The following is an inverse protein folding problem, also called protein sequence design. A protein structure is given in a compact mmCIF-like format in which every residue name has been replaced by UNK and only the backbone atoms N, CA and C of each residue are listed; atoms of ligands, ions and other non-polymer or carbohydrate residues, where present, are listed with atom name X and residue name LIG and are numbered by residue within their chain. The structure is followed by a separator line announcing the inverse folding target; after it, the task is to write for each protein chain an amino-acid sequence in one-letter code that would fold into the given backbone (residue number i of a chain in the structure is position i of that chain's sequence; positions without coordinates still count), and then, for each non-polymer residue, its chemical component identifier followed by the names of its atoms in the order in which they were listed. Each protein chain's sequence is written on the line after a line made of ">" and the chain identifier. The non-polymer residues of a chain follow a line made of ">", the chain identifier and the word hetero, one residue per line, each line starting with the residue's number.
data_IF_393111233437
#
_entry.id   IF_393111233437
#
_cell.length_a   1.000
_cell.length_b   1.000
_cell.length_c   1.000
_cell.angle_alpha   90.00
_cell.angle_beta   90.00
_cell.angle_gamma   90.00
#
_symmetry.space_group_name_H-M   'P 1'
#
loop_
_entity.id
_entity.type
_entity.pdbx_description
1 polymer ?
#
# COMPACT_ATOMS: atom_id res chain seq x y z
N UNK A 1 11.73 -13.69 -34.89
CA UNK A 1 10.11 -13.32 -34.84
C UNK A 1 9.46 -14.10 -34.21
N UNK A 2 8.76 -13.68 -33.06
CA UNK A 2 9.03 -12.77 -32.10
C UNK A 2 9.12 -13.32 -30.77
N UNK A 3 10.14 -12.68 -30.13
CA UNK A 3 9.94 -11.62 -28.72
C UNK A 3 8.84 -11.79 -27.93
N UNK A 4 9.47 -12.49 -26.85
CA UNK A 4 8.41 -12.43 -25.49
C UNK A 4 7.83 -11.27 -25.38
N UNK A 5 6.08 -11.58 -25.30
CA UNK A 5 5.37 -10.26 -24.95
C UNK A 5 5.18 -10.92 -23.22
N UNK A 6 6.18 -10.26 -22.73
CA UNK A 6 6.09 -9.81 -21.10
C UNK A 6 5.74 -8.72 -20.96
N UNK A 7 4.95 -8.19 -20.59
CA UNK A 7 4.35 -6.93 -19.90
C UNK A 7 5.49 -6.55 -19.42
N UNK A 8 6.19 -5.13 -19.69
CA UNK A 8 7.30 -4.82 -18.79
C UNK A 8 6.97 -4.84 -17.50
N UNK A 9 7.88 -4.99 -16.25
CA UNK A 9 7.54 -5.32 -14.73
C UNK A 9 7.35 -4.01 -14.67
N UNK A 10 6.13 -4.32 -14.29
CA UNK A 10 5.25 -3.08 -13.59
C UNK A 10 6.54 -2.84 -12.14
N UNK A 11 6.52 -1.21 -12.00
CA UNK A 11 7.43 -1.44 -10.88
C UNK A 11 6.67 -1.89 -9.68
N UNK A 12 7.43 -2.30 -8.48
CA UNK A 12 6.95 -3.21 -7.27
C UNK A 12 6.11 -2.13 -6.73
N UNK A 13 6.39 -0.94 -6.26
CA UNK A 13 5.69 0.44 -5.97
C UNK A 13 4.18 0.71 -6.67
N UNK A 14 4.41 0.42 -8.08
CA UNK A 14 3.07 0.50 -8.92
C UNK A 14 2.31 -0.14 -8.42
N UNK A 15 2.72 -1.92 -8.35
CA UNK A 15 1.75 -2.79 -7.78
C UNK A 15 0.95 -2.48 -5.97
N UNK A 16 2.12 -2.10 -5.58
CA UNK A 16 1.89 -1.38 -4.20
C UNK A 16 0.53 0.26 -4.21
N UNK A 17 1.02 0.75 -5.01
CA UNK A 17 -0.05 2.40 -5.30
C UNK A 17 -1.78 1.37 -5.49
N UNK A 18 -1.63 0.66 -6.69
CA UNK A 18 -2.76 -0.30 -7.14
C UNK A 18 -3.23 -0.77 -5.89
N UNK A 19 -2.37 -1.52 -5.11
CA UNK A 19 -3.30 -2.45 -3.90
C UNK A 19 -3.72 -0.96 -2.54
N UNK A 20 -3.27 -0.27 -2.59
CA UNK A 20 -4.49 1.17 -1.50
C UNK A 20 -5.41 1.76 -2.50
N UNK A 21 -5.69 1.66 -4.22
CA UNK A 21 -6.38 2.03 -4.75
C UNK A 21 -7.83 0.83 -5.10
N UNK A 22 -7.07 -0.27 -5.24
CA UNK A 22 -8.55 -1.17 -5.07
C UNK A 22 -9.07 -1.14 -3.74
N UNK A 23 -8.48 -1.12 -2.72
CA UNK A 23 -8.91 -1.56 -1.64
C UNK A 23 -8.64 -0.22 -0.65
N UNK A 24 -9.12 0.53 -1.12
CA UNK A 24 -8.71 2.30 0.08
C UNK A 24 -9.52 2.11 1.11
N UNK A 25 -10.56 1.65 1.82
CA UNK A 25 -10.95 1.33 3.19
C UNK A 25 -9.92 0.67 4.11
N UNK A 26 -9.69 -0.75 3.83
CA UNK A 26 -8.58 -1.22 4.15
C UNK A 26 -7.31 -0.91 4.88
N UNK A 27 -6.94 0.48 3.49
CA UNK A 27 -5.23 0.92 3.34
C UNK A 27 -6.07 1.58 4.46
N UNK A 28 -6.92 2.48 4.57
CA UNK A 28 -7.22 3.73 5.54
C UNK A 28 -6.96 3.02 7.28
N UNK A 29 -7.71 1.80 7.48
CA UNK A 29 -7.88 1.22 8.37
C UNK A 29 -6.37 0.36 8.69
N UNK A 30 -5.25 0.20 7.90
CA UNK A 30 -3.99 -0.54 8.26
C UNK A 30 -3.34 0.67 8.65
N UNK A 31 -3.31 1.85 8.11
CA UNK A 31 -2.00 2.67 7.63
C UNK A 31 -2.76 4.09 8.42
N UNK A 32 -3.77 4.18 9.25
CA UNK A 32 -4.36 5.14 9.82
C UNK A 32 -5.19 4.97 10.46
N UNK A 33 -5.16 3.83 11.58
CA UNK A 33 -6.19 3.39 11.65
C UNK A 33 -7.08 4.32 13.31
N UNK A 34 -6.63 5.33 13.70
CA UNK A 34 -6.97 6.38 14.44
C UNK A 34 -8.19 6.80 12.90
N UNK A 35 -7.93 7.76 12.25
CA UNK A 35 -8.44 8.21 10.90
C UNK A 35 -9.70 7.44 10.19
N UNK A 36 -9.30 6.35 10.55
CA UNK A 36 -10.61 5.27 9.62
C UNK A 36 -12.01 5.36 11.11
N UNK A 37 -11.69 5.48 12.25
CA UNK A 37 -12.70 5.16 12.64
C UNK A 37 -13.86 6.68 12.81
N UNK A 38 -13.52 7.63 12.06
CA UNK A 38 -14.58 8.82 11.27
C UNK A 38 -14.65 8.08 10.14
N UNK A 39 -14.81 7.19 9.37
CA UNK A 39 -14.73 7.11 7.87
C UNK A 39 -15.94 5.68 8.31
N UNK A 40 -16.99 6.56 7.99
CA UNK A 40 -18.49 5.60 7.99
C UNK A 40 -18.84 5.01 7.03
N UNK A 41 -19.67 3.94 6.98
CA UNK A 41 -20.33 3.29 5.55
C UNK A 41 -21.03 4.38 4.57
N UNK A 42 -21.20 5.26 4.99
CA UNK A 42 -21.70 6.34 4.24
C UNK A 42 -20.74 7.32 3.51
N UNK A 43 -19.64 7.31 4.27
CA UNK A 43 -18.36 8.24 2.98
C UNK A 43 -18.17 7.64 2.04
N UNK A 44 -18.37 8.08 0.63
CA UNK A 44 -17.46 8.06 -0.12
C UNK A 44 -16.01 8.07 -0.65
N UNK A 45 -15.08 7.58 -0.84
CA UNK A 45 -13.58 7.77 -0.84
C UNK A 45 -13.75 7.47 -2.35
N UNK A 46 -13.14 8.44 -3.18
CA UNK A 46 -12.64 8.52 -4.10
C UNK A 46 -10.78 9.27 -4.82
N UNK A 47 -10.55 8.14 -5.45
CA UNK A 47 -8.91 8.77 -5.90
C UNK A 47 -9.16 10.07 -6.90
N UNK A 48 -8.21 10.97 -6.52
CA UNK A 48 -7.95 12.02 -7.21
C UNK A 48 -7.18 11.99 -8.36
N UNK A 49 -7.72 12.47 -9.66
CA UNK A 49 -6.85 12.07 -11.00
C UNK A 49 -5.58 12.59 -10.98
N UNK A 50 -4.39 12.07 -11.47
CA UNK A 50 -3.48 12.16 -11.05
C UNK A 50 -3.03 13.28 -12.51
N UNK A 51 -3.86 13.46 -13.24
CA UNK A 51 -3.39 14.46 -14.41
C UNK A 51 -4.09 15.73 -13.62
N UNK A 52 -5.30 16.38 -13.08
CA UNK A 52 -5.28 16.96 -11.92
C UNK A 52 -4.53 17.44 -11.24
N UNK A 53 -4.02 16.45 -10.35
CA UNK A 53 -2.70 16.69 -10.06
C UNK A 53 -1.38 17.09 -10.46
N UNK A 54 -1.24 16.81 -11.55
CA UNK A 54 0.49 16.69 -12.56
C UNK A 54 -0.15 18.66 -12.50
N UNK A 55 -1.68 18.99 -13.50
CA UNK A 55 -1.64 20.43 -13.46
C UNK A 55 -1.68 21.63 -12.35
N UNK A 56 -1.86 20.80 -10.88
CA UNK A 56 -2.03 22.09 -10.02
C UNK A 56 -1.04 21.89 -9.47
N UNK A 57 -0.31 20.67 -9.22
CA UNK A 57 1.12 20.65 -8.45
C UNK A 57 2.32 20.50 -8.78
N UNK A 58 2.15 20.70 -10.35
CA UNK A 58 3.76 20.41 -11.04
C UNK A 58 4.64 18.96 -10.73
N UNK A 59 5.64 19.17 -10.61
CA UNK A 59 7.06 18.48 -10.44
C UNK A 59 7.11 18.13 -9.32
N UNK A 60 5.93 18.44 -8.23
CA UNK A 60 6.23 18.15 -6.91
C UNK A 60 5.59 16.71 -6.86
N UNK A 61 4.80 16.49 -7.71
CA UNK A 61 3.91 15.58 -7.31
C UNK A 61 4.90 13.76 -7.34
N UNK A 62 4.54 12.77 -6.90
CA UNK A 62 5.60 11.77 -7.21
C UNK A 62 4.58 10.43 -7.72
N UNK A 63 4.68 9.87 -8.75
CA UNK A 63 4.37 8.90 -9.05
C UNK A 63 3.27 8.13 -8.26
N UNK A 64 3.98 7.76 -7.53
CA UNK A 64 3.74 6.86 -6.28
C UNK A 64 2.60 7.14 -4.73
N UNK A 65 2.04 8.73 -4.88
CA UNK A 65 1.80 9.41 -4.27
C UNK A 65 0.13 8.62 -4.33
N UNK A 66 -0.51 8.49 -3.46
CA UNK A 66 -1.75 8.20 -3.41
C UNK A 66 -3.02 9.01 -2.72
N UNK A 67 -3.51 10.20 -3.17
CA UNK A 67 -4.30 11.20 -2.75
C UNK A 67 -5.55 10.38 -2.75
N UNK A 68 -6.53 10.71 -1.70
CA UNK A 68 -7.79 9.98 -1.67
C UNK A 68 -8.48 11.08 -1.03
N UNK A 69 -9.67 11.64 -1.83
CA UNK A 69 -10.71 12.14 -0.93
C UNK A 69 -11.89 11.38 -0.53
N UNK A 70 -12.33 11.73 0.82
CA UNK A 70 -13.49 10.90 1.45
C UNK A 70 -14.47 12.28 1.52
N UNK A 71 -15.71 12.22 0.97
CA UNK A 71 -16.80 12.77 1.01
C UNK A 71 -18.25 12.50 1.80
N UNK A 72 -18.67 12.57 2.64
CA UNK A 72 -20.03 12.74 3.37
C UNK A 72 -20.95 13.32 3.00
N UNK A 73 -22.15 12.82 3.20
CA UNK A 73 -23.34 13.23 2.74
C UNK A 73 -23.10 14.58 2.93
N UNK A 74 -22.75 14.74 4.54
CA UNK A 74 -23.37 16.41 4.72
C UNK A 74 -22.27 17.76 4.09
N UNK A 75 -21.61 16.84 3.26
CA UNK A 75 -20.96 17.79 2.27
C UNK A 75 -19.26 18.05 3.12
N UNK A 76 -19.42 17.49 4.05
CA UNK A 76 -17.99 17.57 4.89
C UNK A 76 -16.87 16.65 3.54
N UNK A 77 -15.93 17.08 3.56
CA UNK A 77 -14.64 16.57 2.68
C UNK A 77 -13.20 16.26 3.50
N UNK A 78 -12.70 15.34 3.01
CA UNK A 78 -11.16 14.88 3.94
C UNK A 78 -10.27 14.53 2.85
N UNK A 79 -8.88 15.10 2.29
CA UNK A 79 -8.00 14.13 1.43
C UNK A 79 -6.83 13.74 2.57
N UNK A 80 -6.80 12.33 2.43
CA UNK A 80 -6.19 11.38 2.69
C UNK A 80 -5.04 11.40 1.61
N UNK A 81 -3.52 11.68 1.80
CA UNK A 81 -2.74 11.17 1.46
C UNK A 81 -1.74 10.40 1.62
N UNK A 82 -2.03 9.33 0.85
CA UNK A 82 -0.67 8.53 1.33
C UNK A 82 0.80 8.08 0.09
N UNK A 83 1.72 8.09 0.94
CA UNK A 83 3.01 8.49 0.30
C UNK A 83 3.69 7.19 0.80
N UNK A 84 4.09 6.29 -0.37
CA UNK A 84 5.18 5.46 -0.47
C UNK A 84 6.72 5.34 -0.18
N UNK A 85 7.30 5.44 0.92
CA UNK A 85 9.09 5.38 0.86
C UNK A 85 9.47 3.71 1.08
N UNK A 86 9.74 3.52 0.29
CA UNK A 86 10.79 2.61 -0.06
C UNK A 86 12.26 2.69 0.10
N UNK A 87 13.18 3.88 0.04
CA UNK A 87 14.34 3.89 0.17
C UNK A 87 14.98 4.08 1.86
N UNK A 88 15.63 3.42 2.26
CA UNK A 88 16.43 3.37 3.66
C UNK A 88 16.86 4.43 3.41
N UNK A 89 17.42 5.60 2.81
CA UNK A 89 17.69 6.93 3.00
C UNK A 89 17.19 7.96 3.47
N UNK A 90 16.69 8.06 4.61
CA UNK A 90 15.77 9.03 4.82
C UNK A 90 16.37 10.53 4.25
N UNK A 91 17.49 11.39 3.90
CA UNK A 91 17.83 11.77 3.18
C UNK A 91 16.74 12.49 1.93
N UNK A 92 16.49 11.39 1.70
CA UNK A 92 15.21 11.85 -0.02
C UNK A 92 14.21 11.45 0.53
N UNK A 93 13.63 11.23 1.97
CA UNK A 93 12.37 11.55 2.22
C UNK A 93 12.56 13.15 3.06
N UNK A 94 11.45 14.13 1.82
CA UNK A 94 11.27 15.54 2.31
C UNK A 94 9.99 15.90 2.78
N UNK A 95 10.33 16.30 3.78
CA UNK A 95 8.67 16.49 5.28
C UNK A 95 8.17 18.03 4.69
N UNK A 96 9.03 18.26 4.08
CA UNK A 96 8.96 19.85 3.61
C UNK A 96 8.02 19.86 2.06
N UNK A 97 8.48 19.06 1.37
CA UNK A 97 7.87 18.45 -0.08
C UNK A 97 6.29 17.78 0.58
N UNK A 98 6.14 16.99 1.77
CA UNK A 98 5.07 16.68 1.83
C UNK A 98 4.09 17.56 2.11
N UNK A 99 4.64 18.39 3.45
CA UNK A 99 4.09 19.65 3.87
C UNK A 99 3.29 20.48 2.15
N UNK A 100 4.05 20.72 1.41
CA UNK A 100 3.58 21.65 0.44
C UNK A 100 2.42 20.65 -0.11
N UNK A 101 2.90 19.25 -0.56
CA UNK A 101 1.81 18.55 -1.11
C UNK A 101 0.36 18.82 0.09
N UNK A 102 -0.12 18.79 1.27
CA UNK A 102 -0.79 18.52 1.49
C UNK A 102 -1.57 20.46 1.54
N UNK A 103 -0.74 21.20 1.55
CA UNK A 103 -1.02 22.56 0.82
C UNK A 103 -2.36 22.58 -0.09
N UNK A 104 -1.06 22.06 -1.09
CA UNK A 104 -1.73 22.43 -2.07
C UNK A 104 -3.24 21.51 -2.14
N UNK A 105 -3.28 20.23 -1.96
CA UNK A 105 -4.40 19.35 -1.80
C UNK A 105 -5.67 20.14 -1.04
N UNK A 106 -5.37 20.60 -0.01
CA UNK A 106 -6.45 21.90 0.71
C UNK A 106 -7.07 22.30 -0.25
N UNK A 107 -5.89 23.01 -1.11
CA UNK A 107 -6.53 24.06 -1.61
C UNK A 107 -7.40 23.53 -2.95
N UNK A 108 -6.97 22.59 -3.25
CA UNK A 108 -7.52 21.71 -4.37
C UNK A 108 -9.09 21.02 -4.22
N UNK A 109 -8.98 20.74 -2.53
CA UNK A 109 -10.00 19.71 -2.47
C UNK A 109 -10.95 20.66 -1.73
N UNK A 110 -10.56 21.75 -1.52
CA UNK A 110 -11.51 23.11 -0.94
C UNK A 110 -11.95 22.61 0.56
N UNK A 111 -10.73 22.08 1.22
CA UNK A 111 -11.16 21.27 2.88
C UNK A 111 -9.95 21.93 3.53
N UNK A 112 -10.12 22.19 4.80
CA UNK A 112 -9.15 21.86 6.27
C UNK A 112 -8.57 20.72 6.41
N UNK A 113 -9.24 19.62 6.08
CA UNK A 113 -8.83 18.10 6.85
C UNK A 113 -7.99 17.15 5.72
N UNK A 114 -6.40 17.50 5.75
CA UNK A 114 -5.83 16.64 5.08
C UNK A 114 -4.89 15.74 6.17
N UNK A 115 -5.34 14.49 5.51
CA UNK A 115 -4.66 13.66 6.62
C UNK A 115 -3.04 12.96 5.79
N UNK A 116 -1.86 13.50 6.21
CA UNK A 116 -0.80 12.79 5.08
C UNK A 116 -0.18 11.29 5.78
N UNK A 117 -0.51 10.37 5.25
CA UNK A 117 -0.07 9.14 6.23
C UNK A 117 1.24 8.42 4.86
N UNK A 118 2.24 8.55 5.64
CA UNK A 118 4.02 8.10 4.79
C UNK A 118 3.78 6.67 5.58
N UNK A 119 3.99 5.86 4.28
CA UNK A 119 3.97 4.06 4.30
C UNK A 119 5.59 4.15 4.28
N UNK A 120 6.18 3.77 5.17
CA UNK A 120 7.85 3.13 4.94
C UNK A 120 7.61 1.82 5.10
N UNK A 121 8.63 1.33 3.49
CA UNK A 121 8.52 -0.32 3.40
C UNK A 121 10.10 -0.62 4.22
N UNK A 122 11.03 0.54 4.42
CA UNK A 122 12.17 -0.36 5.35
C UNK A 122 12.39 1.42 6.05
N UNK A 123 12.83 0.95 7.39
CA UNK A 123 13.15 1.79 8.52
C UNK A 123 14.31 2.24 8.16
N UNK A 124 14.19 3.74 8.87
CA UNK A 124 15.35 4.24 9.38
C UNK A 124 15.05 5.16 10.34
N UNK A 125 15.97 4.84 11.58
CA UNK A 125 15.04 5.45 12.74
C UNK A 125 15.72 7.38 12.90
N UNK A 126 15.92 7.60 11.88
CA UNK A 126 16.33 8.89 11.29
C UNK A 126 15.26 9.93 10.46
N UNK A 127 13.87 9.26 10.23
CA UNK A 127 13.13 10.21 9.66
C UNK A 127 12.74 11.02 10.59
N UNK A 128 12.61 12.35 9.88
CA UNK A 128 12.06 13.43 10.66
C UNK A 128 10.39 13.12 10.95
N UNK A 129 9.70 13.49 12.01
CA UNK A 129 8.56 13.48 12.64
C UNK A 129 7.88 14.74 12.60
N UNK A 130 8.40 15.48 12.65
CA UNK A 130 7.26 16.88 12.39
C UNK A 130 8.21 17.91 11.87
N UNK A 131 8.00 19.17 11.41
CA UNK A 131 8.26 20.38 10.83
C UNK A 131 7.95 21.09 11.49
N UNK A 132 8.78 22.38 12.24
CA UNK A 132 8.41 23.11 12.60
C UNK A 132 8.85 24.49 12.11
N UNK A 133 8.64 25.80 11.79
CA UNK A 133 8.68 26.82 10.70
C UNK A 133 8.51 27.55 11.78
N UNK A 134 9.71 28.58 12.15
CA UNK A 134 9.31 29.69 13.35
C UNK A 134 10.69 30.66 13.21
N UNK A 135 10.57 31.38 13.97
CA UNK A 135 11.63 32.56 14.56
C UNK A 135 12.39 32.52 16.17
N UNK A 136 13.63 32.84 16.78
CA UNK A 136 13.53 32.96 17.84
C UNK A 136 12.65 33.62 18.89
N UNK A 137 11.31 33.79 18.46
CA UNK A 137 10.18 34.49 19.19
C UNK A 137 8.59 33.56 19.15
N UNK A 138 8.22 32.98 17.88
CA UNK A 138 7.27 32.25 17.30
C UNK A 138 7.14 31.29 16.52
N UNK A 139 6.43 30.49 16.77
CA UNK A 139 6.13 29.38 15.67
C UNK A 139 5.29 29.82 14.61
N UNK A 140 5.14 29.70 13.27
CA UNK A 140 4.35 30.22 12.51
C UNK A 140 3.58 28.67 11.56
N UNK A 141 4.54 27.33 11.90
CA UNK A 141 3.66 26.41 10.80
C UNK A 141 4.71 25.08 12.09
N UNK A 142 3.26 24.34 12.68
CA UNK A 142 3.68 23.14 12.76
C UNK A 142 2.76 22.09 12.15
N UNK A 143 4.00 21.07 11.49
CA UNK A 143 3.22 20.00 10.45
C UNK A 143 3.81 18.53 10.72
N UNK A 144 2.90 17.62 11.07
CA UNK A 144 3.36 16.09 11.56
C UNK A 144 2.33 15.41 10.48
N UNK A 145 2.42 14.06 10.61
CA UNK A 145 2.30 13.07 9.75
C UNK A 145 2.02 11.41 10.43
N UNK A 146 1.36 10.46 9.99
CA UNK A 146 0.98 9.56 10.23
C UNK A 146 1.82 8.40 9.86
N UNK A 147 2.93 8.37 10.42
CA UNK A 147 4.19 7.33 9.85
C UNK A 147 3.82 6.14 10.01
N UNK A 148 3.72 5.33 9.30
CA UNK A 148 3.21 3.47 9.11
C UNK A 148 4.39 3.01 8.42
N UNK A 149 5.25 2.58 9.36
CA UNK A 149 6.32 1.41 9.43
C UNK A 149 5.99 0.66 9.21
N UNK A 150 5.85 -0.44 8.10
CA UNK A 150 5.62 -2.30 7.93
C UNK A 150 6.65 -2.98 8.73
N UNK A 151 8.03 -3.10 8.78
CA UNK A 151 9.09 -3.50 9.69
C UNK A 151 8.69 -3.47 11.37
N UNK A 152 7.82 -2.29 11.49
CA UNK A 152 7.26 -2.50 13.00
C UNK A 152 6.67 -2.98 13.56
N UNK A 153 6.03 -3.58 12.23
CA UNK A 153 4.64 -4.52 12.59
C UNK A 153 4.78 -5.50 13.35
N UNK A 154 4.17 -5.98 13.66
CA UNK A 154 4.84 -8.03 14.00
C UNK A 154 3.72 -8.66 12.92
N UNK A 155 4.25 -9.32 12.09
CA UNK A 155 3.73 -10.19 11.13
C UNK A 155 2.47 -11.11 11.98
N UNK A 156 2.46 -11.85 12.83
CA UNK A 156 2.32 -12.69 13.60
C UNK A 156 0.64 -12.00 14.02
N UNK A 157 1.14 -10.71 14.51
CA UNK A 157 -0.82 -9.97 14.82
C UNK A 157 -1.67 -9.63 13.86
N UNK A 158 -0.91 -9.93 12.96
CA UNK A 158 -2.29 -10.18 11.61
C UNK A 158 -2.83 -11.45 10.93
N UNK A 159 -1.78 -12.31 11.67
CA UNK A 159 -2.13 -13.55 11.30
C UNK A 159 -3.48 -14.44 11.25
N UNK A 160 -4.53 -13.20 11.31
CA UNK A 160 -5.97 -13.94 11.37
C UNK A 160 -6.57 -12.38 11.49
N UNK A 161 -5.91 -11.28 10.82
CA UNK A 161 -6.55 -9.73 10.24
C UNK A 161 -7.69 -10.31 8.80
N UNK A 162 -8.97 -9.52 9.46
CA UNK A 162 -9.72 -9.57 8.14
C UNK A 162 -9.62 -8.73 7.20
N UNK A 163 -8.51 -7.68 7.93
CA UNK A 163 -7.75 -6.62 6.56
C UNK A 163 -7.39 -7.35 5.25
N UNK A 164 -7.37 -7.09 4.10
CA UNK A 164 -7.20 -7.91 3.21
C UNK A 164 -5.44 -7.08 2.93
N UNK A 165 -5.26 -6.26 3.04
CA UNK A 165 -3.66 -5.34 2.88
C UNK A 165 -3.02 -5.80 3.82
N UNK A 166 -3.76 -5.75 4.96
CA UNK A 166 -2.30 -6.36 5.91
C UNK A 166 -2.27 -7.87 5.76
N UNK A 167 -2.85 -8.87 5.46
CA UNK A 167 -2.88 -9.91 4.86
C UNK A 167 -2.03 -10.29 3.96
N UNK A 168 -1.49 -8.77 2.89
CA UNK A 168 -0.93 -8.87 1.94
C UNK A 168 0.66 -8.38 2.09
N UNK A 169 0.72 -7.93 2.99
CA UNK A 169 1.84 -6.88 3.34
C UNK A 169 2.45 -8.20 4.47
N UNK A 170 2.10 -9.23 5.02
CA UNK A 170 2.70 -9.61 5.70
C UNK A 170 4.40 -10.09 5.87
N UNK A 171 4.83 -9.92 4.36
CA UNK A 171 6.29 -10.38 4.09
C UNK A 171 7.29 -9.21 4.12
N UNK A 172 6.11 -7.45 3.96
CA UNK A 172 6.84 -6.40 4.32
C UNK A 172 6.94 -6.28 5.98
N UNK A 173 6.29 -7.00 7.16
CA UNK A 173 6.20 -6.64 8.36
C UNK A 173 7.18 -7.39 8.93
N UNK A 174 7.60 -7.55 9.96
CA UNK A 174 8.92 -8.47 11.57
C UNK A 174 7.99 -9.48 11.40
N UNK A 175 9.19 -10.43 11.06
CA UNK A 175 8.95 -12.06 11.07
C UNK A 175 10.28 -12.53 11.23
N UNK A 176 10.40 -13.92 12.31
CA UNK A 176 11.58 -14.51 12.45
C UNK A 176 12.11 -15.12 11.09
N UNK A 177 13.19 -15.57 10.71
CA UNK A 177 13.39 -16.31 9.41
C UNK A 177 13.06 -18.33 9.30
N UNK A 178 12.40 -18.61 10.69
CA UNK A 178 11.79 -19.86 10.47
C UNK A 178 10.29 -20.00 9.98
N UNK A 179 9.99 -18.48 10.04
CA UNK A 179 8.52 -18.24 9.84
C UNK A 179 8.05 -17.72 8.55
N UNK A 180 9.50 -17.46 7.35
CA UNK A 180 9.22 -17.15 6.35
C UNK A 180 8.15 -18.00 5.34
N UNK A 181 8.17 -19.29 5.77
CA UNK A 181 7.04 -20.39 4.90
C UNK A 181 5.83 -19.94 5.07
N UNK A 182 5.62 -19.62 6.52
CA UNK A 182 4.30 -19.72 7.25
C UNK A 182 3.84 -18.39 6.70
N UNK A 183 4.14 -17.12 6.91
CA UNK A 183 4.57 -15.38 6.24
C UNK A 183 4.00 -15.86 4.84
N UNK A 184 4.54 -16.61 3.88
CA UNK A 184 4.07 -16.50 2.80
C UNK A 184 2.49 -17.60 2.46
N UNK A 185 2.15 -18.26 3.40
CA UNK A 185 0.88 -19.44 3.12
C UNK A 185 0.09 -18.47 3.82
N UNK A 186 0.33 -17.68 5.01
CA UNK A 186 -0.61 -16.96 5.48
C UNK A 186 -1.03 -15.80 4.26
N UNK A 187 -0.30 -15.27 3.59
CA UNK A 187 -0.58 -14.14 2.77
C UNK A 187 -1.55 -14.50 1.83
N UNK A 188 -1.30 -16.13 1.19
CA UNK A 188 -2.07 -16.74 0.15
C UNK A 188 -2.84 -17.04 0.58
N UNK A 189 -3.21 -17.92 1.69
CA UNK A 189 -5.03 -18.18 2.35
C UNK A 189 -5.75 -16.27 2.87
N UNK A 190 -4.88 -15.76 3.28
CA UNK A 190 -5.98 -14.81 3.17
C UNK A 190 -6.21 -13.87 1.77
N UNK A 191 -5.53 -13.74 0.90
CA UNK A 191 -5.72 -13.75 -0.39
C UNK A 191 -7.18 -14.49 -0.97
N UNK A 192 -6.79 -15.82 -0.91
CA UNK A 192 -7.83 -16.07 -1.22
C UNK A 192 -9.50 -16.57 -0.04
N UNK A 193 -8.83 -16.25 0.89
CA UNK A 193 -10.68 -16.24 1.61
C UNK A 193 -10.99 -14.68 2.06
N UNK A 194 -10.43 -13.46 1.26
CA UNK A 194 -11.28 -12.16 1.40
C UNK A 194 -11.06 -11.71 0.32
N UNK A 195 -10.52 -12.01 -0.74
CA UNK A 195 -10.74 -11.47 -2.23
C UNK A 195 -11.83 -12.21 -3.11
N UNK A 196 -12.70 -12.19 -3.27
CA UNK A 196 -13.62 -13.08 -4.58
C UNK A 196 -12.94 -12.80 -5.65
N UNK A 197 -12.49 -12.17 -6.23
CA UNK A 197 -12.60 -11.65 -7.57
C UNK A 197 -11.08 -12.66 -8.05
N UNK A 198 -11.53 -13.69 -8.76
CA UNK A 198 -10.27 -13.96 -9.59
C UNK A 198 -9.21 -13.36 -9.96
N UNK A 199 -9.41 -12.52 -10.55
CA UNK A 199 -8.29 -11.50 -11.71
C UNK A 199 -7.73 -10.83 -10.42
N UNK A 200 -8.56 -10.25 -9.23
CA UNK A 200 -7.78 -9.44 -8.38
C UNK A 200 -7.01 -10.48 -7.74
N UNK A 201 -7.27 -12.12 -6.94
CA UNK A 201 -6.58 -13.18 -6.75
C UNK A 201 -4.98 -13.09 -7.35
N UNK A 202 -5.03 -13.24 -8.84
CA UNK A 202 -4.08 -13.62 -9.45
C UNK A 202 -3.16 -12.17 -9.67
N UNK A 203 -3.65 -11.48 -9.84
CA UNK A 203 -3.02 -9.42 -9.47
C UNK A 203 -1.78 -9.91 -8.15
N UNK A 204 -2.84 -9.86 -7.37
CA UNK A 204 -2.11 -9.89 -5.89
C UNK A 204 -1.30 -11.10 -5.44
N UNK A 205 -1.38 -12.50 -6.28
CA UNK A 205 -0.62 -13.55 -5.57
C UNK A 205 1.06 -12.96 -6.13
N UNK A 206 1.08 -12.25 -7.53
CA UNK A 206 2.23 -11.98 -7.56
C UNK A 206 2.85 -11.01 -7.17
N UNK A 207 1.99 -9.68 -6.70
CA UNK A 207 2.34 -9.02 -5.13
C UNK A 207 2.94 -10.05 -3.88
N UNK A 208 2.62 -11.03 -3.59
CA UNK A 208 3.08 -12.24 -2.23
C UNK A 208 4.24 -12.33 -2.94
N UNK A 209 4.60 -13.12 -3.93
CA UNK A 209 5.76 -13.60 -4.67
C UNK A 209 6.74 -12.71 -4.73
N UNK A 210 6.49 -11.26 -5.50
CA UNK A 210 7.33 -10.68 -5.36
C UNK A 210 7.78 -10.15 -4.35
N UNK A 211 7.15 -9.73 -3.02
CA UNK A 211 7.94 -9.18 -2.06
C UNK A 211 8.16 -10.18 -1.20
N UNK A 212 8.08 -11.75 -0.82
CA UNK A 212 8.45 -12.58 -0.25
C UNK A 212 9.68 -13.11 -1.20
N UNK A 213 9.62 -13.17 -2.01
CA UNK A 213 10.53 -13.97 -2.99
C UNK A 213 11.01 -14.98 -2.18
N UNK A 214 10.52 -16.27 -2.30
CA UNK A 214 10.69 -17.55 -2.01
C UNK A 214 11.62 -18.20 -3.11
N UNK A 215 12.63 -18.66 -2.24
CA UNK A 215 13.77 -19.88 -3.81
C UNK A 215 13.27 -20.75 -3.68
N UNK A 216 13.98 -21.69 -4.73
CA UNK A 216 13.30 -22.49 -5.67
C UNK A 216 13.26 -23.51 -4.28
N UNK A 217 14.31 -24.04 -3.23
CA UNK A 217 14.18 -25.29 -2.40
C UNK A 217 12.76 -24.47 -1.39
N UNK A 218 12.84 -23.13 -0.52
CA UNK A 218 11.94 -22.58 -0.11
C UNK A 218 10.48 -22.76 -0.45
N UNK A 219 10.33 -22.80 -2.41
CA UNK A 219 9.03 -23.39 -2.69
C UNK A 219 8.77 -24.69 -2.63
N UNK A 220 9.60 -25.54 -2.89
CA UNK A 220 9.61 -27.58 -2.69
C UNK A 220 9.26 -27.50 -1.17
N UNK A 221 9.57 -27.11 -0.14
CA UNK A 221 9.49 -27.17 1.22
C UNK A 221 7.85 -26.23 1.71
N UNK A 222 7.73 -25.10 1.19
CA UNK A 222 6.32 -24.53 1.02
C UNK A 222 5.34 -25.58 0.58
N UNK A 223 5.24 -26.63 -0.64
CA UNK A 223 4.25 -27.18 -1.45
C UNK A 223 4.22 -28.20 -0.26
N UNK A 224 5.16 -29.16 0.25
CA UNK A 224 5.24 -29.90 1.24
C UNK A 224 5.01 -29.53 2.65
N UNK A 225 4.93 -28.87 3.19
CA UNK A 225 4.67 -27.99 4.65
C UNK A 225 3.18 -27.31 4.47
N UNK A 226 2.65 -26.83 2.79
CA UNK A 226 1.53 -26.04 3.10
C UNK A 226 0.72 -26.45 1.88
N UNK A 227 0.06 -28.05 1.83
CA UNK A 227 -0.40 -28.58 0.69
C UNK A 227 -1.92 -27.92 0.23
N UNK A 228 -2.44 -27.58 0.99
CA UNK A 228 -3.98 -26.98 0.94
C UNK A 228 -3.69 -25.04 0.25
N UNK A 229 -2.50 -24.68 0.07
CA UNK A 229 -1.87 -23.17 0.01
C UNK A 229 -1.80 -23.64 -1.53
N UNK A 230 -0.78 -24.42 -1.44
CA UNK A 230 0.26 -24.73 -2.36
C UNK A 230 -0.90 -25.52 -3.84
N UNK A 231 -2.15 -26.03 -3.25
CA UNK A 231 -3.42 -26.34 -4.79
C UNK A 231 -4.37 -25.19 -4.72
N UNK A 232 -4.25 -23.90 -3.86
CA UNK A 232 -4.61 -22.65 -4.36
C UNK A 232 -4.02 -22.11 -5.14
N UNK A 233 -2.97 -22.24 -5.11
CA UNK A 233 -1.92 -21.31 -6.51
C UNK A 233 -2.21 -22.04 -7.51
N UNK A 234 -1.88 -23.84 -7.29
CA UNK A 234 -2.08 -24.07 -8.71
C UNK A 234 -3.47 -24.00 -9.40
N UNK A 235 -3.83 -23.90 -8.89
CA UNK A 235 -5.39 -23.55 -9.38
C UNK A 235 -5.82 -22.38 -10.39
N UNK A 236 -4.83 -21.19 -9.18
CA UNK A 236 -4.92 -20.00 -10.05
C UNK A 236 -3.96 -19.97 -10.83
N UNK A 237 -3.00 -20.64 -10.84
CA UNK A 237 -2.03 -21.22 -12.31
C UNK A 237 -2.91 -20.95 -13.49
N UNK A 238 -3.32 -22.50 -12.99
CA UNK A 238 -4.10 -23.36 -14.24
C UNK A 238 -5.11 -22.68 -14.95
N UNK A 239 -5.43 -21.24 -14.28
CA UNK A 239 -7.10 -20.54 -14.50
C UNK A 239 -5.85 -19.76 -15.83
N UNK A 240 -4.93 -18.88 -15.15
CA UNK A 240 -4.29 -18.30 -16.27
C UNK A 240 -3.96 -18.81 -17.27
N UNK A 241 -3.42 -19.90 -17.52
CA UNK A 241 -3.12 -20.54 -18.57
C UNK A 241 -4.37 -21.32 -19.60
N UNK A 242 -5.46 -21.14 -19.29
CA UNK A 242 -6.45 -21.69 -19.96
C UNK A 242 -7.38 -19.96 -20.39
N UNK A 243 -7.33 -19.13 -19.81
CA UNK A 243 -7.57 -17.65 -20.25
C UNK A 243 -6.58 -17.28 -21.10
N UNK A 244 -5.29 -17.51 -21.12
CA UNK A 244 -4.32 -17.23 -22.09
C UNK A 244 -4.39 -17.82 -23.32
N UNK A 245 -4.96 -19.42 -23.53
CA UNK A 245 -5.47 -19.39 -24.76
C UNK A 245 -6.80 -19.40 -25.57
N UNK A 246 -7.49 -19.09 -24.69
CA UNK A 246 -8.44 -18.26 -25.73
C UNK A 246 -8.34 -17.10 -25.41
N UNK A 247 -7.70 -16.01 -25.48
CA UNK A 247 -7.51 -15.27 -26.13
C UNK A 247 -6.30 -15.11 -27.09
N UNK A 248 -5.51 -15.91 -27.36
CA UNK A 248 -4.90 -15.99 -28.39
C UNK A 248 -4.80 -16.53 -29.62
#
# INVERSE_FOLDING_TARGET
>A
MPKDSASPPTSHDQNFKNLILDYPVQAIQLFSPQESEAVTSEARIVPLRQEQLKERLGNRFRELDVPLLVEWPDGRREALLFVLEEESDPRRFSIHRLAHYCLDLAELCSTDRVVPVVIFLKTSSKEPRELVLGSERYQYLSFNYIRCALQELRAEDYWHSNNLIARLCLSLMSWRQDQKLEVYARAVRGLSTLEPDPEKQLKYLDFIDIYTALDDNEMELYQQKYPKESSTMANLSDRLRAEGMEKG
#
